data_IF_933766107174
#
_entry.id   IF_933766107174
#
_cell.length_a   1.000
_cell.length_b   1.000
_cell.length_c   1.000
_cell.angle_alpha   90.00
_cell.angle_beta   90.00
_cell.angle_gamma   90.00
#
_symmetry.space_group_name_H-M   'P 1'
#
loop_
_entity.id
_entity.type
_entity.pdbx_description
1 polymer ?
#
# COMPACT_ATOMS: atom_id res chain seq x y z
N UNK A 1 -14.19 -43.89 20.86
CA UNK A 1 -14.90 -43.42 19.68
C UNK A 1 -15.65 -42.03 19.54
N UNK A 2 -15.33 -41.31 20.30
CA UNK A 2 -15.83 -40.10 20.10
C UNK A 2 -15.20 -38.95 19.25
N UNK A 3 -13.85 -39.31 18.19
CA UNK A 3 -13.38 -38.53 17.74
C UNK A 3 -13.89 -38.31 16.29
N UNK A 4 -14.20 -39.29 15.65
CA UNK A 4 -14.96 -39.49 14.85
C UNK A 4 -16.22 -38.72 14.07
N UNK A 5 -16.97 -38.21 15.00
CA UNK A 5 -18.17 -37.62 15.31
C UNK A 5 -18.09 -36.27 15.46
N UNK A 6 -17.41 -35.62 16.30
CA UNK A 6 -17.41 -34.31 16.35
C UNK A 6 -16.03 -33.77 14.79
N UNK A 7 -15.43 -34.71 14.29
CA UNK A 7 -14.97 -34.21 12.55
C UNK A 7 -15.79 -34.03 11.51
N UNK A 8 -17.18 -35.09 11.72
CA UNK A 8 -18.12 -35.09 11.03
C UNK A 8 -18.85 -34.17 10.91
N UNK A 9 -19.74 -33.94 12.51
CA UNK A 9 -20.11 -32.46 12.60
C UNK A 9 -19.41 -31.14 11.88
N UNK A 10 -17.98 -31.29 12.15
CA UNK A 10 -17.12 -29.86 11.74
C UNK A 10 -17.35 -29.91 10.63
N UNK A 11 -17.15 -31.01 9.76
CA UNK A 11 -17.75 -30.95 7.88
C UNK A 11 -18.51 -30.53 7.64
N UNK A 12 -19.49 -30.79 8.21
CA UNK A 12 -21.23 -30.83 8.15
C UNK A 12 -21.08 -29.35 8.60
N UNK A 13 -21.10 -28.54 9.05
CA UNK A 13 -20.66 -27.19 9.26
C UNK A 13 -20.45 -26.21 8.26
N UNK A 14 -19.42 -27.09 7.35
CA UNK A 14 -18.32 -26.25 6.57
C UNK A 14 -19.04 -26.23 5.41
N UNK A 15 -20.16 -27.12 4.73
CA UNK A 15 -20.91 -27.08 3.93
C UNK A 15 -21.73 -26.58 3.45
N UNK A 16 -21.77 -25.60 2.56
CA UNK A 16 -22.57 -24.16 2.25
C UNK A 16 -23.89 -24.98 0.57
N UNK A 17 -25.07 -25.29 1.06
CA UNK A 17 -26.08 -25.71 0.41
C UNK A 17 -25.60 -25.17 -1.33
N UNK A 18 -25.54 -25.82 -2.16
CA UNK A 18 -25.51 -25.46 -3.46
C UNK A 18 -26.12 -24.29 -4.14
N UNK A 19 -27.84 -24.55 -3.82
CA UNK A 19 -28.81 -23.78 -3.69
C UNK A 19 -28.64 -22.74 -3.40
N UNK A 20 -27.94 -22.52 -2.32
CA UNK A 20 -27.59 -21.09 -1.82
C UNK A 20 -26.80 -20.33 -2.56
N UNK A 21 -25.74 -21.17 -3.01
CA UNK A 21 -24.65 -21.00 -3.88
C UNK A 21 -24.89 -20.20 -5.27
N UNK A 22 -25.94 -20.92 -5.54
CA UNK A 22 -26.92 -20.69 -6.83
C UNK A 22 -27.59 -19.18 -6.65
N UNK A 23 -28.16 -19.40 -5.25
CA UNK A 23 -28.71 -17.52 -5.37
C UNK A 23 -28.03 -16.44 -5.17
N UNK A 24 -27.04 -17.12 -4.33
CA UNK A 24 -26.24 -15.90 -4.29
C UNK A 24 -25.34 -15.25 -5.69
N UNK A 25 -25.33 -16.47 -6.61
CA UNK A 25 -24.72 -15.93 -7.90
C UNK A 25 -25.87 -15.28 -8.72
N UNK A 26 -27.24 -15.50 -8.72
CA UNK A 26 -28.60 -15.04 -9.35
C UNK A 26 -28.95 -13.27 -8.36
N UNK A 27 -28.06 -12.94 -7.16
CA UNK A 27 -28.68 -11.56 -6.99
C UNK A 27 -27.38 -10.90 -6.88
N UNK A 28 -26.21 -11.37 -7.20
CA UNK A 28 -24.76 -10.74 -7.21
C UNK A 28 -24.92 -9.63 -7.51
N UNK A 29 -25.59 -9.35 -8.97
CA UNK A 29 -25.90 -7.80 -9.63
C UNK A 29 -26.69 -7.03 -8.80
N UNK A 30 -27.92 -7.64 -8.33
CA UNK A 30 -28.28 -6.61 -7.15
C UNK A 30 -28.02 -6.05 -5.93
N UNK A 31 -26.91 -7.08 -5.58
CA UNK A 31 -25.66 -6.84 -4.19
C UNK A 31 -25.13 -5.67 -4.42
N UNK A 32 -24.25 -5.93 -5.71
CA UNK A 32 -23.26 -4.89 -6.21
C UNK A 32 -23.69 -4.00 -6.21
N UNK A 33 -25.06 -3.64 -6.89
CA UNK A 33 -25.86 -2.53 -7.02
C UNK A 33 -26.03 -1.53 -5.01
N UNK A 34 -26.62 -2.72 -4.66
CA UNK A 34 -26.60 -2.26 -3.10
C UNK A 34 -25.70 -1.93 -2.18
N UNK A 35 -24.23 -2.26 -2.92
CA UNK A 35 -23.10 -2.05 -2.09
C UNK A 35 -22.76 -0.72 -2.39
N UNK A 36 -22.83 -0.67 -4.23
CA UNK A 36 -22.24 0.34 -4.52
C UNK A 36 -23.04 1.69 -4.25
N UNK A 37 -24.22 1.44 -3.64
CA UNK A 37 -25.04 2.89 -3.00
C UNK A 37 -24.98 2.67 -2.03
N UNK A 38 -24.56 2.23 -0.82
CA UNK A 38 -24.18 2.25 0.10
C UNK A 38 -22.84 3.20 0.68
N UNK A 39 -21.81 2.91 -0.35
CA UNK A 39 -20.26 3.18 -0.58
C UNK A 39 -20.69 4.64 -0.96
N UNK A 40 -21.28 5.13 -1.94
CA UNK A 40 -21.49 6.65 -2.49
C UNK A 40 -21.85 7.37 -1.90
N UNK A 41 -22.81 6.73 -0.36
CA UNK A 41 -23.34 7.78 0.98
C UNK A 41 -22.40 7.64 2.22
N UNK A 42 -21.63 6.45 2.25
CA UNK A 42 -20.71 5.99 3.46
C UNK A 42 -19.29 6.69 3.04
N UNK A 43 -18.82 7.02 2.14
CA UNK A 43 -17.94 7.03 1.63
C UNK A 43 -17.30 8.54 0.81
N UNK A 44 -17.04 9.59 1.17
CA UNK A 44 -17.07 11.03 0.43
C UNK A 44 -16.25 10.84 -0.51
N UNK A 45 -14.97 10.56 -0.28
CA UNK A 45 -13.91 10.23 -1.35
C UNK A 45 -14.44 9.51 -2.77
N UNK A 46 -15.57 8.63 -2.60
CA UNK A 46 -15.98 7.45 -4.00
C UNK A 46 -17.05 8.59 -4.37
N UNK A 47 -17.01 10.08 -4.29
CA UNK A 47 -18.45 10.97 -5.08
C UNK A 47 -17.55 11.39 -5.96
N UNK A 48 -16.10 11.73 -5.43
CA UNK A 48 -15.17 12.66 -5.88
C UNK A 48 -14.10 12.02 -7.10
N UNK A 49 -14.11 10.39 -7.31
CA UNK A 49 -13.39 9.97 -8.17
C UNK A 49 -14.68 10.01 -9.84
N UNK A 50 -13.57 9.48 -10.52
CA UNK A 50 -14.23 9.92 -11.84
C UNK A 50 -14.99 8.95 -12.34
N UNK A 51 -16.25 9.11 -13.69
CA UNK A 51 -16.87 7.60 -13.65
C UNK A 51 -15.86 6.76 -14.20
N UNK A 52 -15.28 6.61 -14.42
CA UNK A 52 -14.16 5.22 -15.00
C UNK A 52 -14.07 4.92 -13.54
N UNK A 53 -13.44 5.39 -12.31
CA UNK A 53 -13.03 4.35 -11.38
C UNK A 53 -14.15 4.20 -10.79
N UNK A 54 -15.13 5.19 -10.69
CA UNK A 54 -16.26 4.27 -9.75
C UNK A 54 -16.98 2.88 -10.06
N UNK A 55 -16.64 3.36 -11.96
CA UNK A 55 -17.37 1.66 -12.61
C UNK A 55 -16.55 0.61 -12.77
N UNK A 56 -15.04 0.98 -12.32
CA UNK A 56 -14.17 -0.23 -12.03
C UNK A 56 -14.50 -0.52 -10.68
N UNK A 57 -14.57 0.19 -9.97
CA UNK A 57 -15.09 -0.03 -8.59
C UNK A 57 -16.00 -1.16 -8.62
N UNK A 58 -17.41 -0.69 -8.96
CA UNK A 58 -18.57 -1.79 -9.32
C UNK A 58 -18.08 -3.16 -9.53
N UNK A 59 -17.47 -2.87 -11.09
CA UNK A 59 -16.91 -4.20 -11.35
C UNK A 59 -15.72 -4.95 -10.11
N UNK A 60 -15.36 -4.77 -9.29
CA UNK A 60 -14.41 -5.15 -8.77
C UNK A 60 -15.15 -5.90 -7.53
N UNK A 61 -16.18 -4.85 -7.17
CA UNK A 61 -17.11 -5.76 -5.88
C UNK A 61 -18.12 -6.66 -6.28
N UNK A 62 -18.25 -6.73 -8.48
CA UNK A 62 -19.26 -7.66 -8.52
C UNK A 62 -18.28 -9.29 -8.45
N UNK A 63 -17.08 -8.68 -9.19
CA UNK A 63 -16.19 -9.81 -9.07
C UNK A 63 -16.32 -10.72 -7.72
N UNK A 64 -15.74 -9.78 -7.04
CA UNK A 64 -15.46 -10.01 -5.51
C UNK A 64 -16.59 -11.25 -5.19
N UNK A 65 -18.04 -10.47 -4.98
CA UNK A 65 -19.20 -11.41 -4.84
C UNK A 65 -19.37 -12.53 -5.50
N UNK A 66 -18.76 -12.28 -7.02
CA UNK A 66 -18.95 -14.35 -7.55
C UNK A 66 -17.65 -14.75 -7.19
N UNK A 67 -16.53 -14.55 -7.06
CA UNK A 67 -15.18 -15.27 -6.55
C UNK A 67 -15.91 -15.90 -5.07
N UNK A 68 -16.49 -14.73 -3.87
CA UNK A 68 -16.86 -15.66 -3.14
C UNK A 68 -17.93 -16.77 -3.18
N UNK A 69 -18.76 -17.06 -4.10
CA UNK A 69 -20.27 -17.62 -4.78
C UNK A 69 -19.26 -19.17 -4.67
N UNK A 70 -18.02 -18.99 -5.57
CA UNK A 70 -17.23 -19.82 -5.91
C UNK A 70 -16.31 -20.78 -4.70
N UNK A 71 -16.07 -20.04 -3.96
CA UNK A 71 -14.68 -20.24 -2.80
C UNK A 71 -15.20 -20.79 -1.92
N UNK A 72 -17.15 -20.56 -1.70
CA UNK A 72 -17.50 -21.19 -0.63
C UNK A 72 -18.36 -22.27 -0.37
N UNK A 73 -18.00 -22.96 -1.68
CA UNK A 73 -17.87 -24.19 -2.23
C UNK A 73 -16.70 -24.97 -2.00
N UNK A 74 -15.90 -24.64 -2.18
CA UNK A 74 -14.01 -25.08 -1.56
C UNK A 74 -13.49 -24.34 -0.77
N UNK A 75 -13.89 -24.09 0.13
CA UNK A 75 -12.94 -23.31 1.20
C UNK A 75 -11.53 -23.47 1.84
N UNK A 76 -11.25 -24.66 1.08
CA UNK A 76 -9.99 -24.96 1.46
C UNK A 76 -9.45 -25.50 0.32
N UNK A 77 -9.72 -25.31 -0.63
CA UNK A 77 -9.18 -25.86 -1.89
C UNK A 77 -7.62 -24.31 -2.42
N UNK A 78 -6.74 -24.57 -2.14
CA UNK A 78 -5.17 -24.01 -2.54
C UNK A 78 -5.52 -23.44 -3.86
N UNK A 79 -5.62 -24.11 -5.21
CA UNK A 79 -6.18 -23.60 -6.22
C UNK A 79 -6.89 -22.20 -6.69
N UNK A 80 -7.74 -21.33 -4.96
CA UNK A 80 -8.50 -20.31 -5.31
C UNK A 80 -7.43 -18.91 -4.75
N UNK A 81 -6.91 -18.59 -5.46
CA UNK A 81 -5.70 -17.81 -5.36
C UNK A 81 -6.80 -16.00 -5.34
N UNK A 82 -6.95 -15.51 -4.36
CA UNK A 82 -7.45 -13.95 -4.15
C UNK A 82 -6.84 -13.36 -5.08
N UNK A 83 -5.38 -13.35 -5.58
CA UNK A 83 -4.70 -12.45 -6.67
C UNK A 83 -6.00 -12.45 -7.63
N UNK A 84 -6.66 -13.33 -7.98
CA UNK A 84 -7.11 -13.29 -9.30
C UNK A 84 -8.56 -12.75 -8.92
N UNK A 85 -8.70 -12.17 -7.52
CA UNK A 85 -10.17 -11.56 -7.46
C UNK A 85 -9.86 -9.78 -7.79
N UNK A 86 -8.18 -9.73 -7.49
CA UNK A 86 -7.54 -8.67 -7.38
C UNK A 86 -6.95 -8.37 -9.09
N UNK A 87 -7.13 -9.56 -9.71
CA UNK A 87 -6.90 -9.48 -10.95
C UNK A 87 -5.72 -8.42 -11.66
N UNK A 88 -5.15 -8.98 -12.73
CA UNK A 88 -4.38 -7.81 -13.49
C UNK A 88 -4.77 -6.69 -14.41
N UNK A 89 -5.81 -6.35 -14.09
CA UNK A 89 -6.65 -4.98 -14.50
C UNK A 89 -7.09 -4.61 -13.21
N UNK A 90 -6.54 -5.07 -12.20
CA UNK A 90 -6.84 -4.58 -10.75
C UNK A 90 -6.30 -3.76 -10.57
N UNK A 91 -5.02 -4.02 -11.17
CA UNK A 91 -3.56 -3.39 -10.86
C UNK A 91 -3.92 -1.62 -10.85
N UNK A 92 -4.75 -1.56 -12.34
CA UNK A 92 -4.43 -0.18 -12.23
C UNK A 92 -5.40 0.25 -11.72
N UNK A 93 -6.70 -0.26 -11.03
CA UNK A 93 -7.78 0.61 -9.97
C UNK A 93 -7.00 0.63 -8.54
N UNK A 94 -6.08 -0.18 -8.08
CA UNK A 94 -5.17 -0.02 -6.61
C UNK A 94 -4.45 0.78 -7.15
N UNK A 95 -3.76 1.89 -7.80
CA UNK A 95 -2.72 2.45 -8.32
C UNK A 95 -3.87 3.88 -8.26
N UNK A 96 -5.26 3.95 -7.92
CA UNK A 96 -6.06 5.19 -7.90
C UNK A 96 -6.09 5.42 -6.66
N UNK A 97 -6.52 4.53 -5.93
CA UNK A 97 -6.90 4.53 -4.38
C UNK A 97 -5.73 4.13 -3.50
N UNK A 98 -5.65 5.25 -2.37
CA UNK A 98 -4.88 4.39 -1.07
C UNK A 98 -5.18 3.40 -0.64
N UNK A 99 -4.43 2.74 0.21
CA UNK A 99 -4.44 1.43 1.49
C UNK A 99 -5.83 1.77 2.21
N UNK A 100 -5.74 3.31 2.74
CA UNK A 100 -7.12 3.54 3.97
C UNK A 100 -8.35 3.36 2.63
N UNK A 101 -8.54 4.04 1.60
CA UNK A 101 -9.40 3.99 0.80
C UNK A 101 -9.92 2.54 0.26
N UNK A 102 -8.96 1.81 0.33
CA UNK A 102 -9.33 0.33 -0.44
C UNK A 102 -9.92 -0.33 0.93
N UNK A 103 -9.51 -0.63 1.83
CA UNK A 103 -9.88 -1.07 3.10
C UNK A 103 -11.25 -0.60 4.20
N UNK A 104 -11.46 1.02 3.74
CA UNK A 104 -12.78 1.43 3.37
C UNK A 104 -13.82 1.16 2.65
N UNK A 105 -13.38 0.66 1.63
CA UNK A 105 -14.56 -0.35 0.48
C UNK A 105 -14.98 -1.37 0.65
N UNK A 106 -13.89 -2.18 1.01
CA UNK A 106 -13.84 -3.76 1.75
C UNK A 106 -14.69 -3.57 3.10
N UNK A 107 -14.28 -2.65 3.87
CA UNK A 107 -15.38 -2.56 5.13
C UNK A 107 -16.74 -2.34 4.56
N UNK A 108 -17.10 -1.49 4.07
CA UNK A 108 -18.42 -1.31 3.78
C UNK A 108 -19.07 -1.77 2.83
N UNK A 109 -18.43 -2.63 2.42
CA UNK A 109 -19.23 -3.44 0.94
C UNK A 109 -19.25 -5.05 2.31
N UNK A 110 -18.82 -5.56 3.28
CA UNK A 110 -19.09 -6.28 4.09
C UNK A 110 -19.99 -5.92 4.89
N UNK A 111 -20.25 -4.61 5.31
CA UNK A 111 -21.61 -4.23 6.48
C UNK A 111 -23.08 -5.03 5.23
N UNK A 112 -23.16 -4.55 4.42
CA UNK A 112 -23.71 -4.68 3.14
C UNK A 112 -24.47 -6.16 3.16
N UNK A 113 -23.12 -6.93 3.20
CA UNK A 113 -23.03 -8.32 2.73
C UNK A 113 -23.66 -9.26 3.65
N UNK A 114 -23.18 -8.97 5.12
CA UNK A 114 -23.48 -8.90 6.35
C UNK A 114 -25.20 -8.88 6.66
N UNK A 115 -25.37 -7.44 6.63
CA UNK A 115 -27.07 -7.59 6.60
C UNK A 115 -27.49 -8.12 5.71
N UNK A 116 -27.10 -8.69 4.39
CA UNK A 116 -27.71 -9.42 3.30
C UNK A 116 -28.28 -10.80 3.92
N UNK A 117 -26.97 -11.25 4.54
CA UNK A 117 -27.27 -12.73 5.29
C UNK A 117 -28.15 -12.73 6.65
N UNK A 118 -27.84 -11.73 7.32
CA UNK A 118 -28.61 -11.77 8.34
C UNK A 118 -30.12 -11.43 8.05
N UNK A 119 -30.39 -10.79 7.13
CA UNK A 119 -31.78 -10.34 6.72
C UNK A 119 -32.49 -11.60 5.55
N UNK A 120 -31.61 -12.81 5.86
CA UNK A 120 -31.89 -13.45 5.20
C UNK A 120 -33.40 -14.78 5.88
N UNK A 121 -34.29 -15.00 5.50
CA UNK A 121 -35.29 -15.30 6.14
C UNK A 121 -35.28 -17.04 6.23
N UNK A 122 -35.00 -17.53 4.99
CA UNK A 122 -34.86 -18.65 4.70
C UNK A 122 -33.78 -19.47 5.25
N UNK A 123 -33.34 -21.07 5.70
CA UNK A 123 -32.70 -21.78 6.17
C UNK A 123 -31.63 -21.07 7.10
N UNK A 124 -32.16 -20.87 8.33
CA UNK A 124 -31.69 -20.46 9.94
C UNK A 124 -29.91 -21.18 10.08
N UNK A 125 -29.69 -22.43 9.32
CA UNK A 125 -28.55 -23.29 10.08
C UNK A 125 -27.31 -22.83 8.78
N UNK A 126 -27.92 -22.56 7.48
CA UNK A 126 -27.11 -22.08 6.53
C UNK A 126 -26.57 -20.79 6.56
N UNK A 127 -27.10 -19.99 7.12
CA UNK A 127 -27.10 -18.35 7.69
C UNK A 127 -26.14 -18.13 8.50
N UNK A 128 -25.62 -18.92 9.65
CA UNK A 128 -24.57 -19.35 10.37
C UNK A 128 -23.34 -19.79 9.42
N UNK A 129 -23.52 -20.70 8.76
CA UNK A 129 -22.01 -20.87 8.16
C UNK A 129 -21.75 -20.11 6.87
N UNK A 130 -22.71 -19.41 6.17
CA UNK A 130 -22.85 -18.31 5.38
C UNK A 130 -22.07 -17.26 5.81
N UNK A 131 -22.25 -16.82 7.05
CA UNK A 131 -21.55 -15.50 7.99
C UNK A 131 -20.13 -15.84 8.33
N UNK A 132 -20.05 -17.30 9.31
CA UNK A 132 -18.94 -17.32 8.75
C UNK A 132 -18.08 -17.33 8.02
N UNK A 133 -17.95 -18.09 6.66
CA UNK A 133 -17.59 -17.69 5.19
C UNK A 133 -17.51 -16.45 4.58
N UNK A 134 -18.59 -15.89 4.79
CA UNK A 134 -18.40 -14.07 4.45
C UNK A 134 -17.27 -13.80 5.53
N UNK A 135 -17.00 -13.92 6.52
CA UNK A 135 -15.96 -13.21 7.74
C UNK A 135 -14.51 -13.64 7.17
N UNK A 136 -14.55 -15.41 6.71
CA UNK A 136 -13.01 -16.05 6.36
C UNK A 136 -12.69 -14.92 5.25
N UNK A 137 -13.39 -15.46 4.40
CA UNK A 137 -13.65 -14.37 3.08
C UNK A 137 -13.02 -12.56 2.92
N UNK A 138 -13.38 -12.22 4.07
CA UNK A 138 -13.35 -10.57 3.73
C UNK A 138 -12.04 -10.57 4.90
N UNK A 139 -11.41 -11.45 5.46
CA UNK A 139 -10.42 -11.49 6.42
C UNK A 139 -9.20 -11.97 5.35
N UNK A 140 -8.95 -12.59 4.25
CA UNK A 140 -8.48 -13.07 2.93
C UNK A 140 -8.03 -12.16 2.19
N UNK A 141 -9.31 -11.41 1.69
CA UNK A 141 -9.40 -10.39 0.45
C UNK A 141 -8.62 -9.11 1.43
N UNK A 142 -8.90 -9.37 2.74
CA UNK A 142 -8.29 -8.01 3.26
C UNK A 142 -6.77 -8.21 3.51
N UNK A 143 -6.05 -9.09 3.77
CA UNK A 143 -4.94 -9.69 3.86
C UNK A 143 -4.29 -9.60 2.43
N UNK A 144 -4.77 -9.61 1.30
CA UNK A 144 -4.40 -9.54 -0.31
C UNK A 144 -4.47 -8.08 -1.00
N UNK A 145 -5.13 -7.73 -0.01
CA UNK A 145 -5.08 -5.99 -0.26
C UNK A 145 -4.01 -5.34 0.24
N UNK A 146 -3.70 -5.71 1.63
CA UNK A 146 -2.23 -5.23 2.58
C UNK A 146 -1.02 -5.38 1.77
N UNK A 147 -0.79 -7.01 1.31
CA UNK A 147 0.27 -7.75 0.92
C UNK A 147 0.42 -6.87 -0.46
N UNK A 148 -0.85 -6.88 -1.44
CA UNK A 148 -0.39 -5.90 -2.45
C UNK A 148 0.09 -4.18 -1.98
N UNK A 149 -0.48 -3.74 -1.49
CA UNK A 149 0.00 -2.15 -1.16
C UNK A 149 1.63 -2.53 -0.36
N UNK A 150 1.53 -3.45 0.25
CA UNK A 150 3.14 -3.91 0.85
C UNK A 150 3.92 -4.06 0.10
N UNK A 151 3.89 -4.76 -1.34
CA UNK A 151 4.85 -5.20 -2.08
C UNK A 151 5.15 -3.83 -3.53
N UNK A 152 4.07 -3.01 -3.31
CA UNK A 152 3.58 -1.81 -4.51
C UNK A 152 4.73 -0.92 -3.51
N UNK A 153 4.58 -0.69 -2.14
CA UNK A 153 5.48 -0.01 -1.54
C UNK A 153 6.61 -0.11 -1.37
N UNK A 154 7.35 -1.38 -1.38
CA UNK A 154 8.48 -1.69 -1.64
C UNK A 154 9.56 -2.09 -2.24
N UNK A 155 8.67 -1.95 -3.69
CA UNK A 155 9.01 -1.72 -5.22
C UNK A 155 9.04 -0.46 -5.41
N UNK A 156 8.08 0.93 -4.65
CA UNK A 156 9.03 1.58 -5.17
C UNK A 156 9.93 2.56 -4.11
N UNK A 157 10.00 2.03 -3.24
CA UNK A 157 11.23 2.34 -2.08
C UNK A 157 12.84 2.31 -2.54
N UNK A 158 12.71 0.93 -3.48
CA UNK A 158 14.15 0.13 -3.84
C UNK A 158 14.36 1.10 -5.44
N UNK A 159 12.96 1.48 -6.14
CA UNK A 159 13.34 2.80 -7.15
C UNK A 159 13.33 4.00 -6.66
N UNK A 160 12.94 4.46 -6.20
CA UNK A 160 13.24 5.69 -5.11
C UNK A 160 14.74 5.26 -4.46
N UNK A 161 15.13 4.86 -3.89
CA UNK A 161 16.48 4.60 -3.59
C UNK A 161 17.88 4.24 -4.93
N UNK A 162 17.22 3.71 -5.39
CA UNK A 162 18.22 3.73 -7.04
C UNK A 162 17.93 5.08 -8.23
N UNK A 163 17.11 6.02 -7.70
CA UNK A 163 17.30 7.15 -8.75
C UNK A 163 17.57 8.20 -7.56
N UNK A 164 17.90 8.35 -6.39
CA UNK A 164 18.37 8.95 -5.31
C UNK A 164 19.97 8.67 -5.60
N UNK A 165 20.15 7.41 -5.03
CA UNK A 165 21.78 6.90 -5.77
C UNK A 165 22.56 8.10 -6.69
N UNK A 166 21.77 7.76 -8.23
CA UNK A 166 21.63 7.84 -9.10
C UNK A 166 22.26 10.03 -9.47
N UNK A 167 20.86 10.26 -8.54
CA UNK A 167 21.04 11.76 -8.19
C UNK A 167 21.82 12.42 -7.83
N UNK A 168 22.25 11.81 -6.69
CA UNK A 168 23.76 12.69 -5.72
C UNK A 168 24.85 11.55 -6.39
N UNK A 169 25.00 11.08 -7.38
CA UNK A 169 26.08 10.23 -8.29
C UNK A 169 26.43 11.41 -9.46
N UNK A 170 25.30 11.45 -9.62
CA UNK A 170 25.62 12.71 -10.90
C UNK A 170 25.58 14.16 -10.55
N UNK A 171 25.41 14.37 -9.54
CA UNK A 171 25.73 15.47 -8.83
C UNK A 171 27.13 15.46 -8.80
N UNK A 172 27.73 14.69 -7.86
CA UNK A 172 28.99 14.35 -7.24
C UNK A 172 30.12 14.18 -8.30
N UNK A 173 29.63 13.92 -9.95
CA UNK A 173 30.55 13.23 -11.29
C UNK A 173 30.22 14.95 -11.65
N UNK A 174 29.65 16.00 -11.40
CA UNK A 174 29.58 17.23 -12.13
C UNK A 174 28.72 16.91 -13.26
N UNK A 175 27.49 15.91 -13.52
CA UNK A 175 26.87 15.51 -14.54
C UNK A 175 26.62 16.89 -15.19
N UNK A 176 26.01 16.88 -16.34
CA UNK A 176 24.96 17.71 -17.38
C UNK A 176 23.76 18.35 -16.41
N UNK A 177 23.32 19.67 -16.52
CA UNK A 177 22.34 19.96 -15.90
C UNK A 177 20.79 19.05 -16.32
N UNK A 178 21.09 18.92 -17.77
CA UNK A 178 19.68 18.14 -17.92
C UNK A 178 19.54 16.46 -17.41
N UNK A 179 20.52 16.05 -17.20
CA UNK A 179 21.08 14.86 -16.40
C UNK A 179 19.99 14.88 -14.82
N UNK A 180 20.51 15.66 -14.34
CA UNK A 180 20.50 16.33 -12.94
C UNK A 180 18.41 16.40 -12.44
N UNK A 181 18.41 17.66 -13.70
CA UNK A 181 16.99 17.58 -13.86
C UNK A 181 16.09 16.31 -13.99
N UNK A 182 16.72 15.37 -15.12
CA UNK A 182 15.94 14.30 -15.09
C UNK A 182 15.69 13.53 -13.83
N UNK A 183 16.34 13.28 -12.96
CA UNK A 183 16.41 12.62 -11.68
C UNK A 183 15.79 13.32 -10.86
N UNK A 184 15.95 14.78 -10.88
CA UNK A 184 15.00 15.17 -10.02
C UNK A 184 13.89 15.22 -9.98
N UNK A 185 13.18 15.91 -11.64
CA UNK A 185 11.86 15.49 -11.17
C UNK A 185 11.52 14.02 -11.60
N UNK A 186 11.68 12.72 -11.54
CA UNK A 186 11.50 11.23 -11.38
C UNK A 186 11.34 11.61 -9.76
N UNK A 187 12.24 11.77 -8.93
CA UNK A 187 11.84 11.83 -7.60
C UNK A 187 11.15 12.83 -7.54
N UNK A 188 10.32 14.02 -8.08
CA UNK A 188 9.67 15.02 -7.32
C UNK A 188 10.38 16.13 -6.91
N UNK A 189 11.85 16.06 -7.25
CA UNK A 189 12.80 17.08 -6.39
C UNK A 189 12.73 18.45 -7.27
N UNK A 190 12.75 19.49 -6.36
CA UNK A 190 12.87 20.76 -7.45
C UNK A 190 14.85 21.14 -7.38
N UNK A 191 15.17 21.19 -8.45
CA UNK A 191 16.63 20.99 -8.95
C UNK A 191 16.89 22.24 -8.87
N UNK A 192 16.17 23.76 -9.01
CA UNK A 192 16.51 25.30 -8.86
C UNK A 192 16.75 25.46 -7.78
N UNK A 193 16.40 24.73 -6.65
CA UNK A 193 16.74 25.35 -5.65
C UNK A 193 17.88 25.13 -5.07
N UNK A 194 18.75 26.03 -4.39
CA UNK A 194 20.20 25.32 -3.89
C UNK A 194 20.04 24.95 -2.77
N UNK A 195 20.82 23.40 -2.78
CA UNK A 195 20.96 22.48 -1.94
C UNK A 195 22.33 22.85 -1.28
N UNK A 196 22.67 21.74 -0.06
CA UNK A 196 23.43 22.01 0.18
C UNK A 196 24.08 20.41 0.50
N UNK A 197 25.27 20.27 -0.03
CA UNK A 197 26.08 19.21 -0.16
C UNK A 197 26.57 18.63 1.28
N UNK A 198 26.66 18.09 1.96
CA UNK A 198 26.63 17.41 3.25
C UNK A 198 27.94 15.74 2.84
N UNK A 199 29.03 15.66 3.09
CA UNK A 199 30.07 14.70 2.97
C UNK A 199 30.05 14.04 4.70
N UNK A 200 29.91 13.41 4.89
CA UNK A 200 30.68 12.58 6.34
C UNK A 200 30.68 10.82 6.07
N UNK A 201 31.34 10.44 7.19
CA UNK A 201 31.22 9.41 7.27
C UNK A 201 30.10 8.88 8.33
N UNK A 202 29.32 8.11 7.85
CA UNK A 202 27.79 7.94 8.87
C UNK A 202 28.59 7.03 9.77
N UNK A 203 27.45 6.94 11.52
CA UNK A 203 27.61 6.95 12.67
C UNK A 203 27.74 5.50 12.78
N UNK A 204 27.66 4.90 11.63
CA UNK A 204 27.06 3.37 11.77
C UNK A 204 27.30 2.57 10.14
N UNK A 205 28.29 2.19 9.68
CA UNK A 205 28.80 1.10 8.33
C UNK A 205 27.71 0.03 8.22
N UNK A 206 27.58 -0.57 9.27
CA UNK A 206 27.17 -1.98 9.01
C UNK A 206 25.23 -1.74 8.87
N UNK A 207 24.54 -0.44 8.85
CA UNK A 207 23.10 -0.52 8.37
C UNK A 207 23.28 0.89 7.34
N UNK A 208 23.87 1.02 6.29
CA UNK A 208 23.67 1.79 5.53
C UNK A 208 22.26 2.42 4.95
N UNK A 209 21.13 1.60 5.00
CA UNK A 209 19.79 1.77 4.40
C UNK A 209 19.30 2.58 5.97
N UNK A 210 19.57 2.22 7.21
CA UNK A 210 19.05 2.62 8.25
C UNK A 210 19.62 4.47 8.24
N UNK A 211 21.02 4.41 8.09
CA UNK A 211 21.38 5.70 7.94
C UNK A 211 20.52 7.04 7.04
N UNK A 212 20.67 6.12 6.07
CA UNK A 212 19.97 7.00 5.08
C UNK A 212 18.36 7.52 4.80
N UNK A 213 17.51 6.22 5.93
CA UNK A 213 15.72 6.40 6.55
C UNK A 213 16.31 7.53 7.39
N UNK A 214 17.30 7.34 8.21
CA UNK A 214 17.08 8.48 9.98
C UNK A 214 17.60 9.92 9.11
N UNK A 215 18.82 10.00 7.75
CA UNK A 215 18.13 11.32 7.23
C UNK A 215 17.43 11.70 6.92
N UNK A 216 16.32 10.75 6.15
CA UNK A 216 14.93 11.29 5.76
C UNK A 216 14.26 11.60 6.56
N UNK A 217 13.87 11.18 7.85
CA UNK A 217 13.19 11.27 9.38
C UNK A 217 13.73 12.74 9.42
N UNK A 218 15.11 12.81 9.78
CA UNK A 218 15.70 14.07 10.50
C UNK A 218 15.22 15.35 9.44
N UNK A 219 15.16 15.40 8.37
CA UNK A 219 14.56 16.47 7.19
C UNK A 219 13.55 16.70 7.32
N UNK A 220 12.85 15.58 6.93
CA UNK A 220 11.39 15.67 7.45
C UNK A 220 10.73 16.15 8.10
N UNK A 221 11.25 15.76 9.46
CA UNK A 221 11.01 16.33 11.11
C UNK A 221 11.19 18.38 11.46
N UNK A 222 12.28 18.61 10.30
CA UNK A 222 12.08 19.94 10.00
C UNK A 222 11.48 20.43 9.07
N UNK A 223 10.76 19.79 8.30
CA UNK A 223 9.82 20.00 7.45
C UNK A 223 10.81 20.54 5.81
N UNK A 224 11.80 19.85 5.69
CA UNK A 224 12.73 19.59 4.44
C UNK A 224 13.12 18.39 4.16
N UNK A 225 13.58 17.83 2.77
CA UNK A 225 13.85 17.09 2.02
C UNK A 225 15.33 16.52 1.95
N UNK A 226 15.56 15.74 1.99
CA UNK A 226 17.35 15.37 1.73
C UNK A 226 17.18 14.39 0.40
N UNK A 227 18.07 13.90 0.48
CA UNK A 227 18.95 12.91 -0.36
C UNK A 227 20.03 12.79 0.09
N UNK A 228 19.87 11.05 -0.06
CA UNK A 228 21.74 10.62 0.10
C UNK A 228 21.99 9.56 -0.45
N UNK A 229 23.50 9.70 -0.84
CA UNK A 229 23.79 7.60 -0.97
C UNK A 229 25.27 8.14 -0.28
N UNK A 230 24.91 6.34 -0.26
CA UNK A 230 26.55 5.59 0.31
C UNK A 230 27.30 5.70 -0.77
N UNK A 231 28.76 6.54 -0.73
CA UNK A 231 29.87 6.32 -1.43
C UNK A 231 31.46 6.21 -0.90
N UNK A 232 31.40 4.88 -1.22
CA UNK A 232 32.67 3.72 -0.30
C UNK A 232 32.83 3.88 0.81
N UNK A 233 33.03 4.62 1.58
CA UNK A 233 33.21 4.98 3.63
C UNK A 233 32.38 5.94 3.60
N UNK A 234 31.64 6.98 2.09
CA UNK A 234 31.34 8.45 2.86
C UNK A 234 29.66 8.45 2.57
N UNK A 235 29.05 8.94 3.72
CA UNK A 235 27.38 9.44 2.94
C UNK A 235 27.67 10.67 2.36
N UNK A 236 27.10 11.13 1.22
CA UNK A 236 26.86 11.95 0.44
C UNK A 236 25.42 12.54 0.48
N UNK A 237 25.19 13.76 1.26
CA UNK A 237 23.66 14.42 1.14
C UNK A 237 23.51 14.96 0.51
N UNK A 238 22.29 15.41 -0.14
CA UNK A 238 22.10 16.85 -0.79
C UNK A 238 20.56 17.11 0.01
N UNK A 239 21.06 18.51 0.53
CA UNK A 239 19.66 18.83 1.59
C UNK A 239 19.61 20.28 1.06
N UNK A 240 17.76 20.39 0.81
CA UNK A 240 17.37 21.50 0.45
C UNK A 240 16.81 22.57 2.45
N UNK A 241 17.99 22.60 2.92
CA UNK A 241 17.83 23.26 4.11
C UNK A 241 18.50 24.61 4.58
N UNK A 242 17.74 25.94 4.62
CA UNK A 242 18.81 27.08 4.76
C UNK A 242 20.06 26.77 5.83
N UNK A 243 20.94 27.28 5.35
CA UNK A 243 22.31 27.63 5.91
C UNK A 243 22.06 28.09 7.43
N UNK A 244 20.68 28.64 8.06
CA UNK A 244 20.72 29.06 8.82
C UNK A 244 20.38 28.44 10.27
N UNK A 245 19.93 27.41 9.52
CA UNK A 245 19.37 25.92 9.80
C UNK A 245 20.51 24.82 10.28
N UNK A 246 21.31 24.82 9.64
CA UNK A 246 22.08 23.29 9.48
C UNK A 246 23.34 24.37 10.16
N UNK A 247 23.31 25.80 10.40
CA UNK A 247 24.34 25.69 11.25
C UNK A 247 24.45 26.16 12.71
N UNK A 248 22.95 25.92 12.82
CA UNK A 248 22.48 25.32 14.56
C UNK A 248 23.15 24.53 15.03
N UNK A 249 24.19 23.99 15.62
CA UNK A 249 24.85 22.62 16.37
C UNK A 249 24.21 21.61 16.78
N UNK A 250 23.07 21.93 17.10
CA UNK A 250 21.73 21.07 17.68
C UNK A 250 21.17 20.54 16.41
N UNK A 251 21.49 20.83 15.43
CA UNK A 251 20.72 20.05 14.06
C UNK A 251 20.57 19.39 14.14
N UNK A 252 19.39 18.26 14.06
CA UNK A 252 19.08 16.57 14.36
C UNK A 252 20.30 15.69 13.12
N UNK A 253 20.28 16.52 12.34
CA UNK A 253 20.93 16.09 11.05
C UNK A 253 22.61 15.80 10.75
N UNK A 254 22.81 16.12 12.61
CA UNK A 254 24.56 16.11 12.24
C UNK A 254 24.80 14.33 13.23
N UNK A 255 24.00 14.60 14.02
CA UNK A 255 23.79 13.03 14.69
C UNK A 255 23.88 11.87 13.81
N UNK A 256 23.46 11.83 12.62
CA UNK A 256 23.59 10.71 11.45
C UNK A 256 25.31 10.68 11.12
N UNK A 257 25.90 11.58 11.24
CA UNK A 257 26.98 11.27 11.07
C UNK A 257 27.93 11.28 12.22
N UNK A 258 29.47 10.41 12.17
CA UNK A 258 30.16 10.76 13.14
C UNK A 258 30.70 11.27 13.39
N UNK A 259 31.48 12.08 14.48
CA UNK A 259 32.11 13.14 15.10
C UNK A 259 33.35 13.54 14.32
N UNK A 260 33.94 12.45 13.74
CA UNK A 260 35.33 13.03 13.20
C UNK A 260 35.36 14.08 12.16
N UNK A 261 34.29 14.26 10.95
CA UNK A 261 34.47 14.97 9.58
C UNK A 261 33.41 15.40 8.94
N UNK A 262 32.53 16.45 9.40
CA UNK A 262 31.53 16.69 8.20
C UNK A 262 31.86 17.61 7.14
N UNK A 263 31.88 17.59 6.30
CA UNK A 263 32.33 19.09 4.82
C UNK A 263 31.08 19.07 4.31
N UNK A 264 30.58 20.34 4.86
CA UNK A 264 29.19 21.28 4.35
C UNK A 264 30.54 21.87 2.81
N UNK A 265 29.11 21.81 1.51
CA UNK A 265 29.56 22.45 0.20
C UNK A 265 28.22 22.71 0.81
N UNK A 266 28.39 24.12 0.13
CA UNK A 266 26.95 24.99 -0.54
C UNK A 266 27.22 25.12 -1.39
N UNK A 267 26.18 24.50 -2.30
CA UNK A 267 26.07 24.58 -3.90
C UNK A 267 24.87 25.21 -3.91
N UNK A 268 25.52 26.29 -4.77
CA UNK A 268 24.54 27.69 -5.48
C UNK A 268 24.38 26.92 -6.87
N UNK A 269 23.25 25.89 -7.50
CA UNK A 269 23.00 26.27 -8.81
C UNK A 269 22.56 27.32 -9.80
N UNK A 270 23.96 27.64 -10.74
CA UNK A 270 23.93 28.72 -11.28
C UNK A 270 22.38 29.15 -12.45
#
# INVERSE_FOLDING_TARGET
MTSQGSQAELTLLNAVPPSLVQRIRKISGQLTRTVIAHISVSLPFFTELDAKHRADIGALVQSAIRFFADWVQHPDDDDLDFKDVLGSDSVHLVEGLSLQQSVSILHSSMEIIEQAVINMKDMPEAKATLLVHALRYSRELGFSIADYFAAAAEKRGVWDARMETALVDAVVRGAKSEDIRSFGSALACDTNRPVTVMVGTPSSLDRQERTVLRLHQAAADLGYRALAAVQGPYLVTLVNIPAEVLMNPECPIYEIFSDDQIICLLYTSP
#
